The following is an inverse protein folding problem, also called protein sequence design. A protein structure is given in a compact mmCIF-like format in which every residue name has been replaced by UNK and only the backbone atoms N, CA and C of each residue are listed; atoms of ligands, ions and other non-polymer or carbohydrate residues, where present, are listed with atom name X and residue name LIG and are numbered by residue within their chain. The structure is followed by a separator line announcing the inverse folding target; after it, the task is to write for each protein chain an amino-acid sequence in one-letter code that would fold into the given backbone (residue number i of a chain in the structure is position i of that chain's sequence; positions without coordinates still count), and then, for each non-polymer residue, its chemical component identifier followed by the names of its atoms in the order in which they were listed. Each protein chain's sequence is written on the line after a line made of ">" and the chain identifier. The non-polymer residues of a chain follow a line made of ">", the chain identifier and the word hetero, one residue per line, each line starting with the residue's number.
data_IF_585492513984
#
_entry.id   IF_585492513984
#
_cell.length_a   1.000
_cell.length_b   1.000
_cell.length_c   1.000
_cell.angle_alpha   90.00
_cell.angle_beta   90.00
_cell.angle_gamma   90.00
#
_symmetry.space_group_name_H-M   'P 1'
#
loop_
_entity.id
_entity.type
_entity.pdbx_description
1 polymer ?
#
# COMPACT_ATOMS: atom_id res chain seq x y z
N UNK A 1 -20.80 48.43 7.96
CA UNK A 1 -22.24 48.04 7.78
C UNK A 1 -22.02 46.28 7.80
N UNK A 2 -23.25 46.08 8.44
CA UNK A 2 -24.08 44.60 8.33
C UNK A 2 -24.32 44.12 7.25
N UNK A 3 -24.24 43.40 6.96
CA UNK A 3 -24.54 42.28 5.89
C UNK A 3 -26.03 42.54 5.62
N UNK A 4 -26.96 42.51 6.38
CA UNK A 4 -28.09 43.01 6.19
C UNK A 4 -28.91 44.52 6.31
N UNK A 5 -27.80 45.18 6.48
CA UNK A 5 -27.66 46.74 6.24
C UNK A 5 -27.54 47.04 4.59
N UNK A 6 -26.87 45.92 4.22
CA UNK A 6 -26.05 46.09 2.95
C UNK A 6 -27.33 45.81 1.83
N UNK A 7 -28.26 44.65 1.75
CA UNK A 7 -29.40 44.07 1.53
C UNK A 7 -30.28 45.15 1.24
N UNK A 8 -30.75 45.63 2.88
CA UNK A 8 -31.75 46.69 2.86
C UNK A 8 -31.63 47.97 1.86
N UNK A 9 -30.53 48.88 2.16
CA UNK A 9 -30.29 49.75 1.40
C UNK A 9 -30.40 48.80 -0.47
N UNK A 10 -29.91 47.86 -0.87
CA UNK A 10 -30.27 47.73 -2.26
C UNK A 10 -31.39 47.46 -2.45
N UNK A 11 -32.60 46.89 -1.63
CA UNK A 11 -33.86 46.85 -1.96
C UNK A 11 -34.57 48.17 -1.93
N UNK A 12 -34.50 49.08 -1.34
CA UNK A 12 -34.81 50.60 -1.10
C UNK A 12 -34.69 51.19 -2.64
N UNK A 13 -33.40 50.56 -3.00
CA UNK A 13 -32.95 51.00 -4.75
C UNK A 13 -33.44 50.50 -5.86
N UNK A 14 -34.38 49.48 -5.85
CA UNK A 14 -35.08 48.75 -6.44
C UNK A 14 -36.86 49.12 -6.32
N UNK A 15 -36.94 49.76 -5.29
CA UNK A 15 -38.59 49.72 -5.05
C UNK A 15 -38.68 51.48 -5.80
N UNK A 16 -39.82 50.76 -6.73
CA UNK A 16 -40.41 51.61 -7.72
C UNK A 16 -41.75 52.00 -7.53
N UNK A 17 -42.71 52.94 -7.48
CA UNK A 17 -44.13 53.76 -6.99
C UNK A 17 -44.46 53.89 -8.31
N UNK A 18 -45.11 52.96 -8.44
CA UNK A 18 -46.15 53.14 -10.05
C UNK A 18 -47.06 54.78 -9.34
N UNK A 19 -47.68 55.23 -10.11
CA UNK A 19 -48.75 56.45 -10.23
C UNK A 19 -49.83 56.29 -9.59
N UNK A 20 -50.17 55.31 -9.02
CA UNK A 20 -51.25 54.73 -8.29
C UNK A 20 -50.89 54.58 -7.13
N UNK A 21 -49.63 55.06 -6.46
CA UNK A 21 -49.30 54.62 -5.09
C UNK A 21 -49.07 53.43 -4.33
N UNK A 22 -48.78 52.19 -5.88
CA UNK A 22 -48.64 51.15 -5.73
C UNK A 22 -46.84 50.64 -5.50
N UNK A 23 -46.58 50.24 -4.44
CA UNK A 23 -44.80 49.84 -4.66
C UNK A 23 -44.77 48.65 -5.17
N UNK A 24 -44.44 48.53 -6.07
CA UNK A 24 -44.19 47.23 -6.95
C UNK A 24 -42.63 47.17 -7.19
N UNK A 25 -42.07 45.69 -6.34
CA UNK A 25 -40.57 46.00 -6.24
C UNK A 25 -40.41 44.35 -7.82
N UNK A 26 -39.13 44.96 -8.63
CA UNK A 26 -39.56 44.54 -10.05
C UNK A 26 -37.91 43.68 -9.53
N UNK A 27 -37.98 42.43 -9.55
CA UNK A 27 -36.91 41.45 -8.76
C UNK A 27 -35.96 41.07 -10.06
N UNK A 28 -36.71 41.24 -11.46
CA UNK A 28 -35.96 40.68 -12.44
C UNK A 28 -34.36 41.47 -12.72
N UNK A 29 -34.18 42.74 -12.49
CA UNK A 29 -32.58 43.45 -12.65
C UNK A 29 -31.80 43.05 -11.30
N UNK A 30 -32.56 41.78 -10.73
CA UNK A 30 -31.42 41.68 -9.22
C UNK A 30 -30.73 39.93 -10.07
N UNK A 31 -29.74 40.53 -11.01
CA UNK A 31 -28.60 39.86 -11.59
C UNK A 31 -28.12 38.61 -10.42
N UNK A 32 -27.72 36.97 -10.85
CA UNK A 32 -28.05 36.52 -9.49
C UNK A 32 -26.94 37.29 -8.28
N UNK A 33 -27.91 36.99 -7.24
CA UNK A 33 -27.47 37.38 -6.09
C UNK A 33 -26.20 36.77 -6.32
N UNK A 34 -25.06 37.20 -5.37
CA UNK A 34 -23.75 36.73 -5.48
C UNK A 34 -23.83 36.23 -4.20
N UNK A 35 -24.04 34.65 -4.55
CA UNK A 35 -25.17 33.56 -4.10
C UNK A 35 -24.41 33.57 -2.40
N UNK A 36 -24.97 34.10 -1.78
CA UNK A 36 -25.21 34.33 -0.36
C UNK A 36 -23.72 33.96 0.45
N UNK A 37 -22.54 35.04 0.83
CA UNK A 37 -21.36 34.90 0.72
C UNK A 37 -21.20 33.13 1.32
N UNK A 38 -20.52 32.52 0.83
CA UNK A 38 -20.75 30.77 0.96
C UNK A 38 -19.24 31.10 1.74
N UNK A 39 -20.10 30.95 3.31
CA UNK A 39 -18.99 31.06 4.27
C UNK A 39 -17.99 30.20 3.88
N UNK A 40 -16.65 31.02 3.54
CA UNK A 40 -15.64 30.59 2.89
C UNK A 40 -15.36 29.51 4.16
N UNK A 41 -15.18 28.10 3.08
CA UNK A 41 -15.31 27.14 4.49
C UNK A 41 -13.84 27.18 4.39
N UNK A 42 -13.40 27.19 6.10
CA UNK A 42 -11.70 27.68 6.25
C UNK A 42 -10.75 26.84 5.46
N UNK A 43 -11.60 25.69 4.47
CA UNK A 43 -10.34 24.58 3.88
C UNK A 43 -10.52 25.12 2.40
N UNK A 44 -11.44 26.26 2.19
CA UNK A 44 -10.76 26.24 0.50
C UNK A 44 -10.47 27.48 0.74
N UNK A 45 -8.80 27.35 -0.26
CA UNK A 45 -8.10 28.51 -0.01
C UNK A 45 -8.09 28.83 -1.92
N UNK A 46 -8.55 30.22 -1.97
CA UNK A 46 -8.48 30.36 -3.58
C UNK A 46 -7.15 30.41 -4.25
N UNK A 47 -6.24 30.54 -3.37
CA UNK A 47 -4.51 30.26 -3.95
C UNK A 47 -4.50 28.87 -4.48
N UNK A 48 -5.48 27.74 -4.33
CA UNK A 48 -5.55 26.54 -5.19
C UNK A 48 -5.34 26.71 -6.19
N UNK A 49 -6.25 27.66 -6.91
CA UNK A 49 -6.77 27.93 -8.54
C UNK A 49 -6.17 28.58 -9.22
N UNK A 50 -4.87 29.06 -8.51
CA UNK A 50 -3.90 29.87 -9.56
C UNK A 50 -2.68 29.72 -8.97
N UNK A 51 -2.07 28.96 -8.49
CA UNK A 51 -0.47 29.05 -8.02
C UNK A 51 -0.43 27.33 -8.00
N UNK A 52 -0.91 27.05 -9.06
CA UNK A 52 -0.98 25.29 -9.66
C UNK A 52 0.71 25.04 -10.16
N UNK A 53 0.88 23.55 -10.80
CA UNK A 53 2.28 23.61 -10.94
C UNK A 53 1.96 24.28 -12.56
N UNK A 54 2.74 24.01 -12.69
CA UNK A 54 3.46 24.64 -14.59
C UNK A 54 2.53 24.19 -15.40
N UNK A 55 2.48 22.69 -15.16
CA UNK A 55 1.31 21.85 -16.22
C UNK A 55 -0.21 21.83 -16.10
N UNK A 56 -0.52 22.20 -14.62
CA UNK A 56 -1.90 21.76 -13.99
C UNK A 56 -1.88 22.86 -13.07
N UNK A 57 -1.98 23.82 -13.32
CA UNK A 57 -2.63 25.56 -13.07
C UNK A 57 -3.79 25.65 -11.67
N UNK A 58 -4.73 24.53 -12.48
CA UNK A 58 -5.91 24.51 -11.40
C UNK A 58 -5.48 23.40 -10.77
N UNK A 59 -5.48 23.19 -9.24
CA UNK A 59 -5.19 21.70 -8.51
C UNK A 59 -6.70 21.56 -7.92
N UNK A 60 -8.03 22.32 -8.03
CA UNK A 60 -9.01 21.98 -8.10
C UNK A 60 -9.88 20.87 -9.32
N UNK A 61 -9.11 20.88 -9.94
CA UNK A 61 -9.92 20.40 -11.06
C UNK A 61 -9.34 19.10 -11.72
N UNK A 62 -9.87 18.37 -12.13
CA UNK A 62 -9.39 16.99 -12.35
C UNK A 62 -7.87 17.59 -13.47
N UNK A 63 -7.00 16.78 -13.29
CA UNK A 63 -5.36 16.98 -14.08
C UNK A 63 -5.64 16.51 -16.12
N UNK A 64 -6.16 17.96 -16.96
CA UNK A 64 -6.20 18.01 -17.98
C UNK A 64 -4.67 17.23 -18.60
N UNK A 65 -4.19 16.77 -18.73
CA UNK A 65 -2.62 16.99 -19.24
C UNK A 65 -2.33 15.22 -18.43
N UNK A 66 -3.21 14.52 -17.59
CA UNK A 66 -3.59 12.77 -17.28
C UNK A 66 -1.96 12.75 -16.86
N UNK A 67 -0.84 13.56 -16.50
CA UNK A 67 0.14 13.06 -15.77
C UNK A 67 0.53 12.33 -14.57
N UNK A 68 -0.58 13.15 -13.40
CA UNK A 68 -1.04 12.53 -12.45
C UNK A 68 -1.19 11.40 -12.27
N UNK A 69 -2.73 11.19 -13.10
CA UNK A 69 -2.99 9.57 -13.36
C UNK A 69 -2.11 9.11 -13.68
N UNK A 70 -1.45 9.13 -14.73
CA UNK A 70 -0.49 7.91 -15.14
C UNK A 70 0.81 8.08 -14.51
N UNK A 71 1.75 8.97 -14.01
CA UNK A 71 2.39 8.41 -12.83
C UNK A 71 1.99 7.90 -11.35
N UNK A 72 0.45 8.49 -11.38
CA UNK A 72 -0.04 7.59 -9.85
C UNK A 72 -0.29 5.88 -9.99
N UNK A 73 -0.58 5.71 -11.33
CA UNK A 73 -1.15 4.69 -11.57
C UNK A 73 0.71 3.88 -12.47
N UNK A 74 1.48 4.11 -12.42
CA UNK A 74 2.75 3.58 -12.63
C UNK A 74 3.47 3.18 -11.39
N UNK A 75 3.05 3.76 -10.22
CA UNK A 75 3.62 3.92 -9.15
C UNK A 75 2.78 2.46 -8.28
N UNK A 76 1.81 2.40 -8.64
CA UNK A 76 0.86 1.69 -8.01
C UNK A 76 1.33 0.04 -8.40
N UNK A 77 1.64 -0.04 -10.17
CA UNK A 77 1.88 -0.60 -10.77
C UNK A 77 3.15 -1.41 -10.24
N UNK A 78 3.99 -0.55 -10.50
CA UNK A 78 5.81 -0.98 -9.80
C UNK A 78 5.47 -1.72 -8.51
N UNK A 79 4.65 -1.08 -7.77
CA UNK A 79 4.85 -1.50 -6.12
C UNK A 79 3.85 -3.14 -6.61
N UNK A 80 3.25 -3.16 -7.02
CA UNK A 80 2.62 -4.58 -7.47
C UNK A 80 3.60 -5.76 -8.10
N UNK A 81 3.84 -5.10 -8.96
CA UNK A 81 5.03 -5.78 -10.10
C UNK A 81 6.44 -6.00 -8.97
N UNK A 82 7.02 -4.94 -8.21
CA UNK A 82 8.07 -5.11 -7.15
C UNK A 82 7.64 -5.35 -5.82
N UNK A 83 6.32 -6.00 -5.55
CA UNK A 83 6.24 -5.97 -3.77
C UNK A 83 6.80 -8.20 -4.39
N UNK A 84 8.18 -7.59 -4.05
CA UNK A 84 8.76 -9.33 -3.91
C UNK A 84 7.37 -10.16 -2.72
N UNK A 85 7.07 -10.83 -3.12
CA UNK A 85 6.31 -11.99 -2.34
C UNK A 85 7.00 -12.78 -1.27
N UNK A 86 7.09 -11.49 -0.43
CA UNK A 86 8.02 -11.95 1.23
C UNK A 86 8.02 -12.48 1.92
N UNK A 87 6.59 -13.26 1.40
CA UNK A 87 5.75 -14.29 2.06
C UNK A 87 5.49 -15.19 1.11
N UNK A 88 5.77 -15.59 0.09
CA UNK A 88 5.74 -16.94 -0.55
C UNK A 88 6.30 -18.01 0.77
N UNK A 89 5.49 -18.41 1.95
CA UNK A 89 6.12 -18.93 2.94
C UNK A 89 6.56 -20.68 1.85
N UNK A 90 7.42 -20.86 2.47
CA UNK A 90 7.98 -22.21 2.10
C UNK A 90 6.92 -22.87 2.87
N UNK A 91 5.91 -23.62 2.22
CA UNK A 91 4.83 -24.19 2.61
C UNK A 91 6.00 -25.47 2.99
N UNK A 92 6.77 -25.84 4.52
CA UNK A 92 7.48 -26.35 4.68
C UNK A 92 6.88 -27.87 4.01
N UNK A 93 7.51 -28.19 3.08
CA UNK A 93 7.00 -29.85 2.56
C UNK A 93 7.53 -30.53 4.07
N UNK A 94 5.67 -31.21 4.60
CA UNK A 94 5.59 -32.00 5.54
C UNK A 94 6.88 -32.90 4.80
N UNK A 95 7.86 -33.26 5.75
CA UNK A 95 8.67 -34.42 5.59
C UNK A 95 7.78 -35.73 5.58
N UNK A 96 7.04 -36.68 4.29
CA UNK A 96 6.37 -37.42 4.06
C UNK A 96 6.63 -38.34 4.57
N UNK A 97 6.70 -39.43 5.85
CA UNK A 97 7.50 -40.10 6.44
C UNK A 97 7.08 -41.33 5.52
N UNK A 98 8.55 -41.77 5.14
CA UNK A 98 9.05 -42.45 4.37
C UNK A 98 9.02 -43.78 4.68
N UNK A 99 7.62 -44.52 4.78
CA UNK A 99 7.75 -45.56 4.87
C UNK A 99 6.85 -46.10 3.90
N UNK A 100 7.12 -46.50 2.58
CA UNK A 100 6.62 -46.78 1.48
C UNK A 100 7.63 -47.39 0.40
N UNK A 101 7.89 -48.73 0.48
CA UNK A 101 8.40 -49.46 -0.44
C UNK A 101 8.40 -49.23 -1.91
N UNK A 102 9.66 -49.30 -2.32
CA UNK A 102 9.70 -49.02 -3.76
C UNK A 102 9.03 -50.11 -4.62
N UNK A 103 7.46 -50.03 -4.84
CA UNK A 103 6.69 -51.08 -5.99
C UNK A 103 7.78 -50.39 -7.44
N UNK A 104 8.14 -50.99 -7.90
CA UNK A 104 8.87 -51.17 -9.45
C UNK A 104 7.57 -51.06 -10.20
N UNK A 105 7.10 -50.08 -10.71
CA UNK A 105 6.29 -50.45 -11.66
C UNK A 105 6.84 -50.46 -13.02
N UNK A 106 6.75 -51.80 -13.48
CA UNK A 106 7.57 -52.20 -14.52
C UNK A 106 6.29 -51.56 -15.70
N UNK A 107 6.63 -50.29 -16.37
CA UNK A 107 5.78 -50.23 -17.15
C UNK A 107 6.57 -50.93 -18.59
N UNK A 108 5.61 -52.24 -18.67
CA UNK A 108 5.63 -52.98 -20.16
C UNK A 108 4.44 -52.32 -21.19
N UNK A 109 5.50 -51.81 -22.22
CA UNK A 109 4.96 -51.19 -23.50
C UNK A 109 4.39 -52.43 -24.61
N UNK A 110 3.40 -52.72 -24.00
CA UNK A 110 2.36 -54.12 -25.11
C UNK A 110 1.73 -53.09 -26.05
N UNK A 111 2.38 -53.54 -27.49
CA UNK A 111 1.27 -53.66 -28.40
C UNK A 111 0.53 -52.38 -28.79
N UNK A 112 0.80 -51.35 -29.50
CA UNK A 112 0.04 -50.47 -30.64
C UNK A 112 -0.89 -51.14 -31.42
N UNK A 113 -2.09 -51.13 -30.54
CA UNK A 113 -3.26 -52.17 -31.29
C UNK A 113 -4.38 -51.18 -31.99
N UNK A 114 -4.85 -51.17 -33.13
CA UNK A 114 -5.51 -50.52 -33.68
C UNK A 114 -7.00 -50.76 -33.44
N UNK A 115 -7.61 -50.42 -32.14
CA UNK A 115 -9.07 -50.95 -31.76
C UNK A 115 -9.77 -49.42 -31.68
N UNK A 116 -11.05 -49.92 -31.95
CA UNK A 116 -11.91 -48.83 -31.18
C UNK A 116 -11.85 -47.82 -30.33
N UNK A 117 -11.61 -46.69 -29.99
CA UNK A 117 -11.56 -45.33 -28.95
C UNK A 117 -12.37 -45.65 -28.22
N UNK A 118 -11.77 -46.68 -26.47
CA UNK A 118 -12.54 -46.18 -25.80
C UNK A 118 -12.95 -44.78 -25.29
N UNK A 119 -14.21 -44.28 -25.14
CA UNK A 119 -14.57 -42.89 -24.65
C UNK A 119 -13.71 -42.30 -23.19
N UNK A 120 -13.47 -43.19 -22.68
CA UNK A 120 -12.68 -42.67 -21.33
C UNK A 120 -11.32 -41.70 -22.03
N UNK A 121 -10.63 -41.88 -23.18
CA UNK A 121 -9.53 -41.23 -23.48
C UNK A 121 -10.56 -40.04 -24.43
N UNK A 122 -11.57 -39.59 -24.48
CA UNK A 122 -12.17 -38.40 -24.87
C UNK A 122 -12.40 -37.59 -24.07
N UNK A 123 -11.93 -38.31 -22.81
CA UNK A 123 -11.95 -36.88 -21.29
C UNK A 123 -10.99 -36.63 -21.25
N UNK A 124 -9.67 -37.22 -21.36
CA UNK A 124 -8.19 -36.58 -21.73
C UNK A 124 -8.18 -35.02 -22.49
N UNK A 125 -8.82 -35.30 -23.67
CA UNK A 125 -8.75 -34.06 -24.64
C UNK A 125 -9.45 -32.71 -24.49
N UNK A 126 -10.50 -32.22 -23.54
CA UNK A 126 -11.38 -31.37 -23.11
C UNK A 126 -10.76 -31.20 -21.69
N UNK A 127 -10.30 -30.96 -20.97
CA UNK A 127 -9.78 -30.54 -19.75
C UNK A 127 -8.22 -29.95 -20.52
N UNK A 128 -8.69 -28.32 -20.58
CA UNK A 128 -7.52 -27.32 -20.72
C UNK A 128 -6.61 -27.68 -20.00
N UNK A 129 -5.55 -28.87 -20.12
CA UNK A 129 -4.89 -28.93 -19.01
C UNK A 129 -3.79 -27.10 -18.67
N UNK A 130 -3.91 -26.86 -17.71
CA UNK A 130 -3.96 -26.07 -17.03
C UNK A 130 -2.55 -26.49 -15.92
N UNK A 131 -1.75 -27.10 -16.11
CA UNK A 131 -0.76 -28.02 -15.87
C UNK A 131 0.48 -28.63 -16.02
N UNK A 132 1.07 -28.02 -17.37
CA UNK A 132 2.32 -28.56 -17.92
C UNK A 132 3.92 -27.14 -17.40
N UNK A 133 4.33 -27.20 -16.78
CA UNK A 133 4.95 -25.79 -16.07
C UNK A 133 6.09 -25.63 -17.60
N UNK A 134 5.47 -25.01 -18.56
CA UNK A 134 6.11 -24.65 -19.85
C UNK A 134 6.91 -23.22 -18.94
N UNK A 135 7.82 -23.80 -19.40
CA UNK A 135 8.90 -22.16 -18.56
C UNK A 135 8.63 -21.43 -19.73
N UNK A 136 7.63 -20.44 -19.42
CA UNK A 136 7.31 -19.25 -19.98
C UNK A 136 8.29 -18.37 -20.40
N UNK A 137 9.18 -18.52 -21.83
CA UNK A 137 10.55 -17.54 -21.36
C UNK A 137 10.00 -15.73 -21.19
N UNK A 138 10.25 -15.29 -20.12
CA UNK A 138 10.30 -14.47 -19.45
C UNK A 138 9.77 -13.27 -20.84
N UNK A 139 9.02 -12.60 -20.71
CA UNK A 139 8.50 -12.15 -22.40
C UNK A 139 9.25 -10.53 -22.42
N UNK A 140 9.88 -10.27 -21.86
CA UNK A 140 10.82 -9.14 -21.88
C UNK A 140 12.36 -9.26 -21.04
N UNK A 141 13.02 -10.92 -20.51
CA UNK A 141 14.04 -11.03 -19.85
C UNK A 141 14.29 -10.45 -18.38
N UNK A 142 13.70 -9.36 -18.43
CA UNK A 142 14.08 -8.29 -17.08
C UNK A 142 12.77 -8.19 -16.17
N UNK A 143 11.43 -8.46 -16.37
CA UNK A 143 10.56 -8.85 -15.36
C UNK A 143 9.95 -10.26 -15.45
N UNK A 144 10.31 -10.31 -13.66
CA UNK A 144 9.80 -11.96 -13.51
C UNK A 144 8.89 -11.85 -13.73
N UNK A 145 8.31 -13.74 -13.67
CA UNK A 145 6.81 -13.88 -14.07
C UNK A 145 5.84 -13.55 -13.22
N UNK A 146 4.62 -13.23 -13.82
CA UNK A 146 3.70 -12.37 -13.05
C UNK A 146 2.55 -13.65 -12.86
N UNK A 147 2.50 -13.67 -11.65
CA UNK A 147 1.42 -14.62 -10.68
C UNK A 147 0.43 -14.09 -10.96
N UNK A 148 -0.53 -15.11 -11.17
CA UNK A 148 -2.01 -14.60 -11.19
C UNK A 148 -2.46 -14.02 -10.62
N UNK A 149 -2.54 -13.59 -8.97
CA UNK A 149 -2.39 -13.04 -8.12
C UNK A 149 -1.88 -10.89 -8.62
N UNK A 150 -0.73 -11.28 -9.22
CA UNK A 150 -0.32 -9.98 -9.81
C UNK A 150 -1.13 -9.74 -10.73
N UNK A 151 -1.69 -10.38 -11.65
CA UNK A 151 -2.76 -10.25 -12.69
C UNK A 151 -4.04 -9.70 -12.64
N UNK A 152 -4.36 -10.17 -11.34
CA UNK A 152 -5.43 -9.67 -10.87
C UNK A 152 -5.44 -8.22 -10.36
N UNK A 153 -4.28 -8.17 -9.55
CA UNK A 153 -3.86 -6.37 -8.78
C UNK A 153 -3.38 -5.21 -9.89
N UNK A 154 -3.23 -5.99 -10.63
CA UNK A 154 -2.92 -4.88 -12.05
C UNK A 154 -3.93 -4.57 -12.65
N UNK A 155 -5.20 -5.75 -12.78
CA UNK A 155 -6.47 -5.73 -13.13
C UNK A 155 -7.48 -4.52 -12.93
N UNK A 156 -7.31 -4.21 -11.12
CA UNK A 156 -8.09 -3.48 -10.44
C UNK A 156 -7.06 -2.56 -10.38
N UNK A 157 -5.74 -2.24 -10.63
CA UNK A 157 -4.79 -1.24 -10.77
C UNK A 157 -5.27 -0.38 -11.85
N UNK A 158 -5.57 -0.90 -12.94
CA UNK A 158 -6.46 -0.24 -14.18
C UNK A 158 -7.72 0.09 -14.37
N UNK A 159 -8.82 -0.46 -13.73
CA UNK A 159 -9.86 -0.05 -13.22
C UNK A 159 -10.26 1.57 -12.22
N UNK A 160 -9.54 1.10 -11.00
CA UNK A 160 -8.68 2.45 -10.22
C UNK A 160 -8.66 3.57 -11.24
N UNK A 161 -7.19 3.39 -11.87
CA UNK A 161 -6.59 4.54 -12.47
C UNK A 161 -8.04 5.22 -13.46
N UNK A 162 -8.83 3.85 -14.26
CA UNK A 162 -10.09 4.56 -14.62
C UNK A 162 -11.29 5.77 -13.91
N UNK A 163 -10.69 5.64 -12.38
CA UNK A 163 -11.71 6.37 -11.79
C UNK A 163 -11.05 7.69 -11.14
N UNK A 164 -9.54 7.68 -11.17
CA UNK A 164 -8.64 8.38 -10.56
C UNK A 164 -8.84 9.95 -11.50
N UNK A 165 -9.20 9.45 -13.32
CA UNK A 165 -9.42 10.45 -14.34
C UNK A 165 -10.36 11.74 -13.77
N UNK A 166 -11.34 11.13 -12.66
CA UNK A 166 -12.05 12.20 -12.42
C UNK A 166 -12.19 12.99 -11.32
N UNK A 167 -10.58 12.41 -10.05
CA UNK A 167 -10.53 13.22 -8.73
C UNK A 167 -9.52 14.44 -9.42
N UNK A 168 -9.91 15.48 -8.64
CA UNK A 168 -8.96 16.71 -8.24
C UNK A 168 -7.39 16.72 -8.13
N UNK A 169 -6.54 17.40 -9.25
CA UNK A 169 -5.37 17.02 -9.22
C UNK A 169 -5.08 17.10 -7.64
N UNK A 170 -4.99 18.16 -7.19
CA UNK A 170 -5.18 18.34 -5.38
C UNK A 170 -4.62 16.96 -5.29
N UNK A 171 -5.92 15.78 -4.91
CA UNK A 171 -5.59 14.89 -4.43
C UNK A 171 -4.87 14.06 -4.66
N UNK A 172 -4.97 13.77 -6.01
CA UNK A 172 -4.04 12.66 -6.56
C UNK A 172 -2.33 13.08 -6.25
N UNK A 173 -1.95 14.45 -6.06
CA UNK A 173 -0.71 15.17 -5.67
C UNK A 173 -0.44 14.63 -4.09
N UNK A 174 -1.11 14.68 -3.35
CA UNK A 174 -1.29 14.01 -1.97
C UNK A 174 -1.34 12.40 -1.89
N UNK A 175 -1.62 11.86 -2.78
CA UNK A 175 -1.77 10.28 -2.69
C UNK A 175 0.23 9.84 -3.31
N UNK A 176 0.57 10.99 -4.38
CA UNK A 176 2.09 10.37 -4.65
C UNK A 176 3.03 10.13 -3.83
N UNK A 177 3.42 10.99 -2.76
CA UNK A 177 4.11 11.48 -2.43
C UNK A 177 3.72 10.50 -0.73
N UNK A 178 2.68 10.35 -0.54
CA UNK A 178 2.55 9.34 0.51
C UNK A 178 2.91 8.41 0.01
N UNK A 179 2.42 7.76 -0.96
CA UNK A 179 2.65 6.07 -1.74
C UNK A 179 4.28 5.87 -1.66
N UNK A 180 5.37 7.15 -2.23
CA UNK A 180 6.42 6.95 -2.57
C UNK A 180 6.83 6.84 -0.71
N UNK A 181 6.56 7.73 0.20
CA UNK A 181 7.16 7.39 1.42
C UNK A 181 6.64 6.01 2.20
N UNK A 182 5.69 5.74 1.77
CA UNK A 182 5.43 4.30 2.50
C UNK A 182 6.17 3.14 1.68
N UNK A 183 6.40 3.41 0.28
CA UNK A 183 7.58 2.45 -0.41
C UNK A 183 9.08 2.32 0.19
N UNK A 184 9.52 3.78 0.30
CA UNK A 184 10.86 3.58 1.37
C UNK A 184 11.07 3.45 2.31
N UNK A 185 9.79 3.48 3.52
CA UNK A 185 9.55 2.94 4.79
C UNK A 185 9.64 1.70 4.39
N UNK A 186 9.01 0.95 3.70
CA UNK A 186 8.91 -0.67 3.50
C UNK A 186 10.34 -0.82 3.22
N UNK A 187 11.16 -0.60 2.09
CA UNK A 187 12.47 -0.89 1.59
C UNK A 187 13.33 -0.75 2.79
N UNK A 188 13.54 0.61 3.81
CA UNK A 188 14.07 0.83 4.71
C UNK A 188 13.71 -0.48 5.95
N UNK A 189 12.81 -0.73 5.96
CA UNK A 189 12.30 -1.61 7.00
C UNK A 189 13.07 -3.23 6.20
N UNK A 190 12.70 -3.81 5.24
CA UNK A 190 13.44 -4.85 4.73
C UNK A 190 14.93 -4.97 4.91
N UNK A 191 15.59 -3.73 4.29
CA UNK A 191 17.18 -3.46 4.10
C UNK A 191 17.67 -3.94 5.63
N UNK A 192 16.79 -2.82 6.88
CA UNK A 192 17.30 -2.99 8.13
C UNK A 192 16.89 -5.00 9.04
N UNK A 193 15.70 -5.15 8.68
CA UNK A 193 15.50 -6.44 9.21
C UNK A 193 16.17 -7.42 9.01
N UNK A 194 16.79 -7.74 8.03
CA UNK A 194 17.82 -8.77 7.32
C UNK A 194 18.69 -8.36 8.40
N UNK A 195 19.56 -7.12 9.28
CA UNK A 195 20.48 -7.07 10.20
C UNK A 195 19.60 -7.19 11.55
N UNK A 196 18.55 -7.54 11.73
CA UNK A 196 17.75 -8.09 13.19
C UNK A 196 17.61 -9.08 13.57
N UNK A 197 17.47 -10.19 12.09
CA UNK A 197 17.26 -11.19 12.06
C UNK A 197 17.49 -12.01 13.41
N UNK A 198 18.87 -12.05 13.44
CA UNK A 198 19.38 -13.03 14.82
C UNK A 198 18.40 -12.49 15.83
N UNK A 199 18.47 -11.45 16.21
CA UNK A 199 18.59 -11.04 17.64
C UNK A 199 16.29 -11.06 17.85
N UNK A 200 15.86 -10.87 16.39
CA UNK A 200 14.37 -10.84 16.67
C UNK A 200 14.40 -12.57 17.02
N UNK A 201 14.71 -13.34 16.15
CA UNK A 201 14.61 -14.95 16.38
C UNK A 201 15.10 -15.09 17.61
N UNK A 202 16.35 -14.49 18.19
CA UNK A 202 16.40 -14.76 19.66
C UNK A 202 15.46 -14.84 20.38
N UNK A 203 15.22 -13.31 20.27
CA UNK A 203 13.96 -13.08 21.54
C UNK A 203 12.68 -13.89 20.84
N UNK A 204 12.03 -14.11 20.23
CA UNK A 204 10.94 -14.71 19.86
C UNK A 204 11.23 -16.50 20.16
N UNK A 205 12.30 -16.85 20.02
CA UNK A 205 12.99 -18.27 20.86
C UNK A 205 12.91 -18.60 22.16
N UNK A 206 13.28 -17.02 22.85
CA UNK A 206 13.67 -16.60 24.41
C UNK A 206 11.28 -17.14 24.75
N UNK A 207 10.99 -16.03 24.28
CA UNK A 207 9.20 -16.04 24.57
C UNK A 207 8.54 -17.48 24.71
N UNK A 208 9.42 -18.14 23.25
CA UNK A 208 8.34 -19.22 22.95
C UNK A 208 9.14 -20.33 24.39
N UNK A 209 10.35 -20.65 24.48
CA UNK A 209 10.50 -20.96 25.58
C UNK A 209 9.86 -20.84 26.69
N UNK A 210 9.56 -19.94 27.41
CA UNK A 210 9.20 -19.12 28.87
C UNK A 210 7.72 -19.74 28.58
N UNK A 211 6.87 -19.63 27.14
CA UNK A 211 5.45 -19.98 27.10
C UNK A 211 5.21 -21.60 27.24
N UNK A 212 6.27 -22.28 26.50
CA UNK A 212 6.45 -23.48 27.06
C UNK A 212 6.58 -24.54 28.27
N UNK A 213 7.20 -23.72 29.20
CA UNK A 213 8.00 -23.30 30.46
C UNK A 213 6.44 -22.75 31.11
N UNK A 214 5.68 -21.71 30.83
CA UNK A 214 4.17 -21.73 31.48
C UNK A 214 3.78 -22.73 31.40
N UNK A 215 3.37 -23.52 30.91
CA UNK A 215 2.43 -24.59 29.85
C UNK A 215 2.84 -25.83 30.64
N UNK A 216 3.93 -26.06 31.33
CA UNK A 216 4.28 -27.24 31.81
C UNK A 216 3.82 -27.31 33.12
N UNK A 217 3.44 -28.71 33.48
CA UNK A 217 2.71 -28.80 34.20
C UNK A 217 3.19 -28.87 35.81
N UNK A 218 2.16 -27.83 36.84
CA UNK A 218 2.67 -27.37 37.94
C UNK A 218 3.76 -28.02 39.27
N UNK A 219 4.87 -28.86 38.38
CA UNK A 219 5.19 -29.69 39.73
C UNK A 219 6.91 -29.64 40.24
N UNK A 220 7.13 -27.92 39.66
CA UNK A 220 8.05 -27.16 40.13
C UNK A 220 8.04 -25.56 40.58
N UNK A 221 7.14 -25.05 40.98
CA UNK A 221 7.75 -23.15 41.04
C UNK A 221 8.91 -22.50 41.38
N UNK A 222 9.29 -23.81 42.16
CA UNK A 222 10.56 -22.91 42.39
C UNK A 222 11.71 -22.49 41.69
N UNK A 223 11.76 -23.69 40.72
CA UNK A 223 12.58 -23.33 39.59
C UNK A 223 12.07 -21.99 38.60
N UNK A 224 10.70 -21.67 38.09
CA UNK A 224 9.99 -20.72 37.83
C UNK A 224 11.01 -19.41 38.49
N UNK A 225 11.05 -19.30 39.43
CA UNK A 225 10.93 -18.28 40.35
C UNK A 225 13.10 -17.83 39.70
N UNK A 226 13.58 -18.58 39.74
CA UNK A 226 15.29 -18.82 39.91
C UNK A 226 14.93 -18.17 38.34
N UNK A 227 14.38 -18.81 36.94
CA UNK A 227 14.65 -18.22 35.89
C UNK A 227 13.66 -17.12 35.37
N UNK A 228 13.33 -16.51 36.41
CA UNK A 228 12.48 -15.09 36.46
C UNK A 228 13.39 -13.85 36.58
N UNK A 229 14.39 -14.24 37.93
CA UNK A 229 15.26 -13.29 38.23
C UNK A 229 16.43 -13.52 37.08
N UNK A 230 16.61 -14.18 36.21
CA UNK A 230 17.58 -14.97 34.77
C UNK A 230 17.12 -13.89 33.59
N UNK A 231 16.20 -13.92 33.88
CA UNK A 231 15.79 -13.26 32.67
C UNK A 231 15.53 -11.54 32.83
N UNK A 232 14.85 -11.17 33.96
CA UNK A 232 15.20 -9.79 34.06
C UNK A 232 16.60 -9.06 33.95
N UNK A 233 17.66 -9.76 34.28
CA UNK A 233 18.93 -9.44 34.10
C UNK A 233 19.89 -9.65 32.74
N UNK A 234 19.08 -10.17 31.94
CA UNK A 234 19.15 -10.39 30.50
C UNK A 234 18.56 -9.56 29.66
N UNK A 235 17.28 -9.06 30.64
CA UNK A 235 17.04 -8.21 29.53
C UNK A 235 17.00 -7.01 29.77
N UNK A 236 17.42 -6.28 31.01
CA UNK A 236 18.48 -5.18 31.15
C UNK A 236 19.56 -5.32 30.62
N UNK A 237 20.42 -6.23 30.80
CA UNK A 237 21.72 -6.30 29.62
C UNK A 237 21.51 -5.85 28.12
N UNK A 238 20.56 -6.16 27.58
CA UNK A 238 19.65 -6.09 26.36
C UNK A 238 19.34 -4.68 26.02
N UNK A 239 18.75 -3.91 26.83
CA UNK A 239 18.51 -2.53 26.53
C UNK A 239 19.88 -1.80 27.20
N UNK A 240 20.65 -2.41 27.66
CA UNK A 240 21.50 -1.43 27.73
C UNK A 240 22.27 -1.39 26.76
N UNK A 241 22.38 -2.72 25.94
CA UNK A 241 23.41 -2.53 24.61
C UNK A 241 22.79 -2.36 23.66
N UNK A 242 21.48 -1.88 23.44
CA UNK A 242 20.91 -1.18 22.12
C UNK A 242 21.18 0.27 22.69
N UNK A 243 20.97 0.95 23.96
CA UNK A 243 21.11 2.17 24.11
C UNK A 243 22.59 2.84 23.96
N UNK A 244 23.53 1.52 24.03
CA UNK A 244 25.02 1.92 23.74
C UNK A 244 25.00 2.03 22.60
N UNK A 245 24.38 1.08 21.49
CA UNK A 245 24.77 1.21 20.18
C UNK A 245 23.83 2.25 19.50
N UNK A 246 23.05 3.10 19.83
CA UNK A 246 22.04 3.98 19.22
C UNK A 246 23.30 5.78 19.43
N UNK A 247 23.95 5.46 21.06
CA UNK A 247 24.94 6.50 21.19
C UNK A 247 25.93 6.44 20.31
N UNK A 248 26.54 5.25 19.89
CA UNK A 248 27.69 5.38 19.66
C UNK A 248 27.59 5.72 17.50
N UNK A 249 26.45 5.18 17.07
CA UNK A 249 25.93 5.05 16.05
C UNK A 249 25.66 6.88 15.79
N UNK A 250 25.13 8.03 16.94
CA UNK A 250 24.90 9.10 16.55
C UNK A 250 26.18 10.15 16.62
N UNK A 251 27.68 9.68 17.19
CA UNK A 251 28.81 10.01 17.24
C UNK A 251 29.32 9.82 16.00
N UNK A 252 29.11 9.12 15.01
CA UNK A 252 29.89 8.32 13.99
C UNK A 252 29.33 9.55 12.89
N UNK A 253 28.17 10.14 13.16
CA UNK A 253 27.19 10.88 11.72
C UNK A 253 27.83 12.63 12.20
N UNK A 254 28.55 12.67 13.43
CA UNK A 254 28.83 14.02 13.48
C UNK A 254 30.44 14.22 12.68
N UNK A 255 31.48 12.96 12.84
CA UNK A 255 32.36 13.09 11.68
C UNK A 255 32.52 13.09 10.64
N UNK A 256 31.81 12.66 9.98
CA UNK A 256 31.66 12.46 8.68
C UNK A 256 31.17 13.94 7.97
N UNK A 257 30.33 14.56 8.59
CA UNK A 257 29.82 16.12 8.01
C UNK A 257 30.81 17.10 8.42
N UNK A 258 31.70 17.07 9.40
CA UNK A 258 33.14 17.96 9.03
C UNK A 258 34.26 17.48 7.98
N UNK A 259 34.28 16.30 7.69
CA UNK A 259 35.12 15.73 6.82
C UNK A 259 35.34 16.08 5.62
N UNK A 260 33.22 16.54 5.17
CA UNK A 260 33.40 17.45 3.83
C UNK A 260 33.88 18.59 3.52
N UNK A 261 34.50 19.19 4.54
CA UNK A 261 34.43 21.07 4.04
C UNK A 261 36.16 21.41 3.32
N UNK A 262 36.81 19.63 3.69
CA UNK A 262 38.01 19.90 3.07
C UNK A 262 38.63 19.63 1.80
N UNK A 263 37.87 19.98 0.94
CA UNK A 263 38.60 19.54 -0.83
C UNK A 263 37.55 21.03 -1.70
#
# INVERSE_FOLDING_TARGET
>A
MSPDEVLAARLEQTAATDESGNTAYDLSPVGPTPSAAVEPTAYFDPSMQTEGLSWCIDLTAPDSTFILPVVLWLSISANIIFRRTAGGSKTAASPKAEDATPRKAEFKVDDFTTGPMDPKALKVLTAPTYGENTRVEPFLGFLPPINNAQRIGLCIAMALGGAMLQMPAAVLLYFIPSLAVGWVQRRWLDANATDLDPLYESMYQATRALQEAELAPRRNQDVIKERHKVFEEAVFALDWEVFKHERCGRKRREYFSEGAQFE
#
